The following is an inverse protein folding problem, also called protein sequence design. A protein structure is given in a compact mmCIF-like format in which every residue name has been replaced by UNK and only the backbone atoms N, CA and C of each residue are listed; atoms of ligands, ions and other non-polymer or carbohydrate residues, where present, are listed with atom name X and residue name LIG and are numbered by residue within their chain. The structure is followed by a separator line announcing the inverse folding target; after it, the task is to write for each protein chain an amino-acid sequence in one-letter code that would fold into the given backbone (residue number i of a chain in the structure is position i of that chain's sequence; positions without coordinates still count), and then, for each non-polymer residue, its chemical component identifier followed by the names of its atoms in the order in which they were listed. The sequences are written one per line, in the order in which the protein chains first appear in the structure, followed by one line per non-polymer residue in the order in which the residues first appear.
data_IF_650945006954
#
_entry.id   IF_650945006954
#
_cell.length_a   1.000
_cell.length_b   1.000
_cell.length_c   1.000
_cell.angle_alpha   90.00
_cell.angle_beta   90.00
_cell.angle_gamma   90.00
#
_symmetry.space_group_name_H-M   'P 1'
#
loop_
_entity.id
_entity.type
_entity.pdbx_description
1 polymer ?
#
# COMPACT_ATOMS: atom_id res chain seq x y z
N UNK A 1 13.38 -17.17 -16.41
CA UNK A 1 12.73 -15.84 -17.38
C UNK A 1 11.29 -15.31 -16.98
N UNK A 2 11.18 -14.40 -16.54
CA UNK A 2 10.20 -13.94 -15.98
C UNK A 2 9.29 -12.62 -16.64
N UNK A 3 8.38 -12.07 -16.76
CA UNK A 3 7.59 -10.78 -17.31
C UNK A 3 7.94 -9.46 -16.70
N UNK A 4 8.97 -8.80 -17.22
CA UNK A 4 9.55 -7.69 -16.41
C UNK A 4 8.24 -6.99 -16.49
N UNK A 5 7.63 -6.40 -16.94
CA UNK A 5 7.16 -5.44 -16.95
C UNK A 5 5.22 -5.82 -17.06
N UNK A 6 4.84 -7.21 -16.68
CA UNK A 6 3.86 -7.51 -16.16
C UNK A 6 3.42 -8.22 -14.96
N UNK A 7 4.66 -9.05 -14.36
CA UNK A 7 4.87 -9.80 -13.06
C UNK A 7 6.18 -9.05 -12.29
N UNK A 8 5.78 -9.14 -10.87
CA UNK A 8 7.17 -8.56 -9.92
C UNK A 8 7.60 -9.74 -10.05
N UNK A 9 9.07 -9.73 -10.16
CA UNK A 9 9.86 -10.50 -10.05
C UNK A 9 9.91 -11.51 -8.90
N UNK A 10 10.01 -13.14 -8.74
CA UNK A 10 10.32 -13.84 -7.49
C UNK A 10 11.52 -13.44 -6.49
N UNK A 11 12.92 -13.18 -6.94
CA UNK A 11 13.01 -12.26 -6.13
C UNK A 11 12.58 -10.42 -5.56
N UNK A 12 12.09 -10.10 -5.80
CA UNK A 12 11.58 -9.09 -5.34
C UNK A 12 10.19 -9.53 -4.40
N UNK A 13 9.47 -10.39 -4.88
CA UNK A 13 8.34 -11.23 -3.95
C UNK A 13 8.98 -11.71 -2.61
N UNK A 14 9.81 -12.30 -3.10
CA UNK A 14 10.63 -12.96 -1.67
C UNK A 14 10.91 -11.51 -0.77
N UNK A 15 11.35 -10.67 -1.30
CA UNK A 15 12.05 -9.28 -0.60
C UNK A 15 10.50 -8.42 -0.03
N UNK A 16 9.58 -8.85 -0.63
CA UNK A 16 8.17 -8.12 -0.21
C UNK A 16 7.85 -9.07 0.88
N UNK A 17 8.03 -10.57 0.88
CA UNK A 17 7.36 -11.44 2.25
C UNK A 17 8.65 -11.53 3.29
N UNK A 18 9.40 -10.83 3.14
CA UNK A 18 10.50 -11.02 4.02
C UNK A 18 10.21 -9.62 5.13
N UNK A 19 9.86 -8.43 4.50
CA UNK A 19 10.04 -7.59 5.45
C UNK A 19 9.31 -7.36 6.13
N UNK A 20 9.76 -6.64 7.42
CA UNK A 20 9.07 -6.29 8.60
C UNK A 20 7.73 -5.61 8.32
N UNK A 21 6.59 -6.29 9.57
CA UNK A 21 5.04 -5.89 9.14
C UNK A 21 4.56 -5.95 10.44
N UNK A 22 3.81 -5.21 10.80
CA UNK A 22 2.67 -5.10 11.96
C UNK A 22 1.85 -4.66 11.93
N UNK A 23 0.50 -5.12 11.49
CA UNK A 23 -0.66 -4.83 11.47
C UNK A 23 -1.44 -3.84 11.81
N UNK A 24 -0.76 -4.05 13.78
CA UNK A 24 -1.29 -3.11 14.65
C UNK A 24 -0.39 -1.91 14.65
N UNK A 25 0.61 -1.94 14.04
CA UNK A 25 1.26 -0.40 14.41
C UNK A 25 1.60 0.19 12.63
N UNK A 26 1.67 -0.49 11.45
CA UNK A 26 1.96 -0.13 10.24
C UNK A 26 0.62 0.60 9.60
N UNK A 27 0.12 1.85 9.19
CA UNK A 27 -1.01 2.16 8.82
C UNK A 27 -0.50 3.96 7.89
N UNK A 28 -1.57 3.80 6.88
CA UNK A 28 -1.48 4.86 6.04
C UNK A 28 -2.00 6.34 6.71
N UNK A 29 -1.35 7.46 6.57
CA UNK A 29 -1.48 8.61 7.07
C UNK A 29 -1.68 9.41 5.49
N UNK A 30 -2.51 10.75 6.00
CA UNK A 30 -2.37 11.33 4.91
C UNK A 30 -1.48 12.51 4.49
N UNK A 31 -0.48 12.58 3.78
CA UNK A 31 0.14 13.44 3.16
C UNK A 31 0.03 14.48 2.33
N UNK A 32 0.84 16.00 2.32
CA UNK A 32 0.47 16.75 1.12
C UNK A 32 0.80 16.67 0.13
N UNK A 33 1.96 15.56 -0.01
CA UNK A 33 2.85 15.60 -1.29
C UNK A 33 2.29 14.08 -2.03
N UNK A 34 2.48 13.22 -0.94
CA UNK A 34 2.33 11.90 -1.39
C UNK A 34 0.82 11.39 -1.71
N UNK A 35 -0.08 12.16 -0.77
CA UNK A 35 -1.37 11.98 -1.06
C UNK A 35 -1.59 10.88 0.27
N UNK A 36 -0.87 10.02 0.46
CA UNK A 36 -1.09 8.95 1.79
C UNK A 36 0.52 8.59 2.00
N UNK A 37 1.03 8.53 2.83
CA UNK A 37 2.44 7.77 3.14
C UNK A 37 2.45 6.78 4.02
N UNK A 38 3.00 5.60 4.26
CA UNK A 38 3.70 4.87 5.18
C UNK A 38 4.04 5.47 6.76
N UNK A 39 3.40 4.97 7.42
CA UNK A 39 3.52 5.18 9.50
C UNK A 39 3.29 4.29 10.09
N UNK A 40 4.34 4.26 11.12
CA UNK A 40 4.57 3.64 12.45
C UNK A 40 3.63 4.14 13.72
N UNK A 41 2.70 3.75 14.05
CA UNK A 41 2.11 4.09 15.45
C UNK A 41 3.08 3.97 16.89
N UNK A 42 3.51 5.13 17.51
CA UNK A 42 4.53 4.80 18.57
C UNK A 42 3.70 4.82 19.42
N UNK A 43 2.54 5.75 19.72
CA UNK A 43 1.52 5.29 20.82
C UNK A 43 -0.04 6.00 20.62
N UNK A 44 -1.10 5.13 21.27
CA UNK A 44 -2.65 5.13 21.29
C UNK A 44 -2.40 6.06 22.27
N UNK A 45 -3.20 6.93 22.15
CA UNK A 45 -4.44 7.70 23.65
C UNK A 45 -5.15 8.16 23.42
N UNK A 46 -5.77 7.29 23.84
CA UNK A 46 -7.44 7.06 23.76
C UNK A 46 -8.18 7.16 22.44
N UNK A 47 -8.28 8.48 21.51
CA UNK A 47 -8.79 8.61 20.30
C UNK A 47 -7.66 9.51 19.32
N UNK A 48 -6.25 9.50 19.99
CA UNK A 48 -5.20 10.13 19.42
C UNK A 48 -4.04 9.48 19.07
N UNK A 49 -3.62 8.99 17.59
CA UNK A 49 -2.40 7.63 17.37
C UNK A 49 -1.18 8.86 16.96
N UNK A 50 -0.22 8.97 17.52
CA UNK A 50 1.09 9.27 17.61
C UNK A 50 1.57 8.22 16.74
N UNK A 51 2.11 9.00 15.36
CA UNK A 51 3.04 8.25 14.31
C UNK A 51 3.87 8.56 14.15
N UNK A 52 4.56 8.07 13.31
CA UNK A 52 6.07 8.61 12.88
C UNK A 52 5.95 8.03 11.02
N UNK A 53 6.04 8.78 10.62
CA UNK A 53 5.87 8.55 9.05
C UNK A 53 7.08 7.63 8.64
N UNK A 54 7.31 7.01 6.86
CA UNK A 54 8.40 6.92 6.31
C UNK A 54 9.24 8.12 6.13
N UNK A 55 9.45 9.22 6.06
CA UNK A 55 10.27 10.44 6.42
C UNK A 55 10.29 11.39 6.95
N UNK A 56 10.35 10.59 8.64
CA UNK A 56 10.87 10.40 10.07
C UNK A 56 10.45 11.58 11.03
N UNK A 57 9.20 12.22 9.93
CA UNK A 57 8.54 13.24 10.87
C UNK A 57 7.19 12.08 11.87
N UNK A 58 7.25 12.95 12.92
CA UNK A 58 6.37 12.42 13.69
C UNK A 58 4.91 13.45 14.07
N UNK A 59 4.27 12.63 13.55
CA UNK A 59 2.59 13.72 13.45
C UNK A 59 1.66 12.88 14.36
N UNK A 60 0.20 13.36 14.79
CA UNK A 60 -0.59 13.34 15.68
C UNK A 60 -1.87 13.15 14.63
N UNK A 61 -2.56 11.76 14.49
CA UNK A 61 -3.52 11.41 13.51
C UNK A 61 -4.79 10.97 14.85
N UNK A 62 -6.03 11.10 14.80
CA UNK A 62 -7.24 10.33 14.91
C UNK A 62 -7.45 9.29 14.81
N UNK A 63 -7.47 7.86 15.01
CA UNK A 63 -7.65 6.76 14.94
C UNK A 63 -8.46 6.40 13.65
N UNK A 64 -9.70 7.58 13.20
CA UNK A 64 -10.79 7.62 11.83
C UNK A 64 -9.62 8.17 10.65
N UNK A 65 -8.91 8.49 11.13
CA UNK A 65 -7.97 9.76 9.79
C UNK A 65 -7.07 8.78 8.99
N UNK A 66 -6.74 7.66 9.93
CA UNK A 66 -5.87 6.92 9.56
C UNK A 66 -6.55 5.36 8.99
N UNK A 67 -5.67 5.07 7.87
CA UNK A 67 -6.14 3.77 7.27
C UNK A 67 -5.10 2.55 7.20
N UNK A 68 -6.03 1.58 7.21
CA UNK A 68 -5.51 -0.14 7.70
C UNK A 68 -4.07 -0.15 6.55
N UNK A 69 -2.97 -0.41 6.76
CA UNK A 69 -2.04 -0.98 5.93
C UNK A 69 -1.96 -2.19 5.07
N UNK A 70 -1.76 -2.74 4.36
CA UNK A 70 -1.90 -4.24 3.47
C UNK A 70 -0.28 -4.67 3.86
N UNK A 71 -0.22 -5.87 4.42
CA UNK A 71 1.22 -6.38 4.53
C UNK A 71 2.06 -6.64 2.90
N UNK A 72 3.36 -6.32 3.27
CA UNK A 72 4.37 -5.68 1.64
C UNK A 72 4.13 -6.67 0.67
N UNK A 73 3.42 -8.38 1.06
CA UNK A 73 3.39 -9.49 0.29
C UNK A 73 2.51 -8.83 -1.01
N UNK A 74 1.56 -7.95 -0.78
CA UNK A 74 0.70 -7.47 -1.44
C UNK A 74 0.90 -6.30 -2.33
N UNK A 75 2.42 -5.76 -2.60
CA UNK A 75 2.98 -4.53 -2.87
C UNK A 75 2.67 -5.05 -4.91
N UNK A 76 2.38 -4.28 -5.44
CA UNK A 76 2.27 -4.74 -6.52
C UNK A 76 1.38 -5.96 -7.37
N UNK A 77 0.70 -5.69 -6.66
CA UNK A 77 -0.30 -6.91 -6.89
C UNK A 77 -1.20 -6.50 -8.29
N UNK A 78 -1.37 -7.25 -9.08
CA UNK A 78 -1.81 -7.41 -10.25
C UNK A 78 -3.28 -7.05 -9.91
N UNK A 79 -4.10 -7.92 -9.65
CA UNK A 79 -4.99 -7.75 -8.80
C UNK A 79 -5.72 -7.48 -7.81
N UNK A 80 -6.01 -5.96 -7.81
CA UNK A 80 -5.85 -5.14 -6.46
C UNK A 80 -7.47 -5.35 -5.62
N UNK A 81 -8.75 -6.40 -6.53
CA UNK A 81 -9.47 -7.05 -5.68
C UNK A 81 -8.84 -8.12 -4.54
N UNK A 82 -8.00 -8.74 -4.47
CA UNK A 82 -7.19 -9.54 -3.31
C UNK A 82 -6.68 -8.89 -2.44
N UNK A 83 -6.84 -7.47 -2.39
CA UNK A 83 -6.28 -6.72 -1.46
C UNK A 83 -7.27 -7.21 0.39
N UNK A 84 -6.53 -6.87 1.21
CA UNK A 84 -7.30 -7.42 2.40
C UNK A 84 -7.96 -6.18 2.88
N UNK A 85 -7.61 -5.08 2.77
CA UNK A 85 -7.82 -3.86 2.96
C UNK A 85 -8.23 -3.06 1.60
N UNK A 86 -8.93 -3.33 1.18
CA UNK A 86 -9.52 -2.20 -0.10
C UNK A 86 -9.92 -0.68 0.26
N UNK A 87 -8.82 0.23 0.64
CA UNK A 87 -8.59 1.65 0.80
C UNK A 87 -8.07 2.43 0.10
N UNK A 88 -8.33 3.86 0.19
CA UNK A 88 -7.79 4.38 -0.75
C UNK A 88 -6.07 4.53 -1.34
N UNK A 89 -5.60 4.71 0.45
CA UNK A 89 -4.17 4.48 0.42
C UNK A 89 -3.79 3.39 -0.26
N UNK A 90 -4.17 2.36 0.09
CA UNK A 90 -3.30 0.97 -0.36
C UNK A 90 -3.76 0.79 -1.95
N UNK A 91 -5.13 1.20 -2.85
CA UNK A 91 -4.77 1.07 -4.09
C UNK A 91 -3.82 2.38 -4.69
N UNK A 92 -4.10 3.43 -4.16
CA UNK A 92 -2.80 4.80 -4.05
C UNK A 92 -1.56 3.97 -4.31
N UNK A 93 -1.06 3.59 -3.34
CA UNK A 93 -0.02 3.11 -3.16
C UNK A 93 0.68 1.98 -4.18
N UNK A 94 -0.51 0.81 -4.40
CA UNK A 94 -0.33 -0.12 -5.46
C UNK A 94 0.27 0.30 -7.13
N UNK A 95 -1.07 1.45 -7.40
CA UNK A 95 -0.77 2.29 -8.79
C UNK A 95 0.45 3.08 -8.47
N UNK A 96 1.08 3.53 -7.81
CA UNK A 96 1.80 4.49 -7.55
C UNK A 96 3.16 3.55 -7.82
N UNK A 97 3.26 2.64 -7.13
CA UNK A 97 4.25 1.30 -7.09
C UNK A 97 4.47 0.60 -8.50
N UNK A 98 3.46 -0.03 -8.82
CA UNK A 98 3.52 -0.27 -10.01
C UNK A 98 4.07 0.66 -11.44
N UNK A 99 3.24 1.88 -11.78
CA UNK A 99 4.09 2.79 -12.87
C UNK A 99 5.27 3.08 -12.15
N UNK A 100 5.90 3.21 -11.00
CA UNK A 100 7.25 3.30 -11.11
C UNK A 100 8.14 2.41 -11.70
N UNK A 101 7.62 0.85 -11.70
CA UNK A 101 8.23 -0.60 -12.61
C UNK A 101 7.42 -0.58 -13.35
N UNK A 102 7.52 0.38 -14.64
CA UNK A 102 6.65 0.42 -15.72
C UNK A 102 5.69 -0.66 -15.99
N UNK A 103 5.03 -1.27 -14.65
CA UNK A 103 3.89 -2.45 -15.13
C UNK A 103 2.45 -1.56 -14.73
N UNK A 104 2.21 -0.94 -15.92
CA UNK A 104 1.05 -0.13 -16.67
C UNK A 104 0.09 -1.15 -16.43
N UNK A 105 -0.68 -2.42 -16.20
CA UNK A 105 -1.53 -3.15 -16.82
C UNK A 105 -1.74 -3.87 -14.75
N UNK A 106 -3.38 -3.17 -14.46
CA UNK A 106 -4.08 -3.78 -13.36
C UNK A 106 -5.06 -4.30 -13.52
N UNK A 107 -5.53 -5.45 -13.03
CA UNK A 107 -7.06 -5.64 -12.97
C UNK A 107 -7.62 -5.16 -11.86
N UNK A 108 -8.33 -3.64 -12.28
CA UNK A 108 -9.39 -3.05 -11.57
C UNK A 108 -10.58 -3.88 -11.58
N UNK A 109 -11.20 -4.86 -10.66
CA UNK A 109 -12.05 -5.19 -11.04
C UNK A 109 -13.97 -4.41 -10.78
N UNK A 110 -14.28 -4.30 -12.50
CA UNK A 110 -15.38 -4.19 -12.83
C UNK A 110 -16.23 -5.45 -12.88
N UNK A 111 -17.21 -5.92 -11.98
CA UNK A 111 -18.06 -7.28 -11.76
C UNK A 111 -18.35 -7.03 -13.61
N UNK A 112 -18.80 -6.43 -14.39
CA UNK A 112 -19.61 -6.59 -15.40
C UNK A 112 -18.13 -6.24 -16.98
N UNK A 113 -16.98 -6.36 -16.64
CA UNK A 113 -16.30 -5.81 -17.72
C UNK A 113 -14.68 -5.95 -17.54
N UNK A 114 -14.53 -6.90 -18.55
CA UNK A 114 -13.20 -7.40 -18.83
C UNK A 114 -12.46 -5.88 -19.60
N UNK A 115 -12.56 -4.59 -18.89
CA UNK A 115 -11.31 -3.43 -18.88
C UNK A 115 -10.01 -4.06 -18.69
N UNK A 116 -9.56 -4.52 -19.60
CA UNK A 116 -7.93 -4.30 -18.84
C UNK A 116 -7.69 -2.76 -20.07
N UNK A 117 -7.26 -2.06 -18.93
CA UNK A 117 -6.52 -0.84 -19.48
C UNK A 117 -5.80 -1.09 -20.34
N UNK A 118 -5.43 -0.73 -21.69
CA UNK A 118 -4.35 -0.84 -22.79
C UNK A 118 -3.26 0.03 -22.44
#
# INVERSE_FOLDING_TARGET
MGYPYLEVSRDEQVAYAAMPFDSKKNCWVPDQDEGYIAAEIKSIEDDRLTVVTKKGNQLHFRKEETQEMNPPKFTKTDDMANLTFLNEASVLHNLKSRYYSMMIYVNLVKPETNLHLI
#
